data_IF_963643965800
#
_entry.id   IF_963643965800
#
_cell.length_a   1.000
_cell.length_b   1.000
_cell.length_c   1.000
_cell.angle_alpha   90.00
_cell.angle_beta   90.00
_cell.angle_gamma   90.00
#
_symmetry.space_group_name_H-M   'P 1'
#
loop_
_entity.id
_entity.type
_entity.pdbx_description
1 polymer ?
#
# COMPACT_ATOMS: atom_id res chain seq x y z
N UNK A 1 -6.98 26.17 9.58
CA UNK A 1 -6.78 25.13 7.94
C UNK A 1 -5.67 24.84 8.42
N UNK A 2 -5.69 23.65 8.38
CA UNK A 2 -4.72 21.91 8.86
C UNK A 2 -3.97 22.22 7.64
N UNK A 3 -2.63 22.81 7.91
CA UNK A 3 -1.38 22.31 6.90
C UNK A 3 -1.11 21.18 6.75
N UNK A 4 -1.76 20.26 4.79
CA UNK A 4 -1.40 19.12 4.79
C UNK A 4 -0.12 18.66 4.00
N UNK A 5 0.39 18.41 5.33
CA UNK A 5 1.90 18.00 5.00
C UNK A 5 2.62 16.69 3.99
N UNK A 6 1.72 16.53 3.47
CA UNK A 6 2.07 15.44 2.14
C UNK A 6 1.68 16.01 0.27
N UNK A 7 2.59 16.10 -0.37
CA UNK A 7 2.37 16.36 -1.49
C UNK A 7 1.51 15.35 -2.37
N UNK A 8 0.46 15.14 -2.18
CA UNK A 8 -0.37 14.48 -3.31
C UNK A 8 -0.44 13.00 -3.51
N UNK A 9 -0.50 12.03 -2.62
CA UNK A 9 -0.54 10.74 -2.79
C UNK A 9 -1.83 10.40 -1.97
N UNK A 10 -2.72 9.78 -2.92
CA UNK A 10 -4.25 9.13 -2.72
C UNK A 10 -3.81 7.88 -2.35
N UNK A 11 -4.07 7.28 -1.20
CA UNK A 11 -3.85 6.09 0.00
C UNK A 11 -3.97 4.57 -0.90
N UNK A 12 -3.09 4.39 -0.72
CA UNK A 12 -2.93 2.62 -1.22
C UNK A 12 -3.53 1.67 0.16
N UNK A 13 -4.25 0.55 -0.28
CA UNK A 13 -4.86 -0.71 0.49
C UNK A 13 -3.83 -1.79 1.12
N UNK A 14 -3.68 -1.74 1.77
CA UNK A 14 -2.93 -2.79 2.92
C UNK A 14 -4.25 -3.58 4.21
N UNK A 15 -3.84 -4.54 3.42
CA UNK A 15 -4.69 -5.48 4.92
C UNK A 15 -3.58 -6.21 5.22
N UNK A 16 -3.58 -6.86 6.35
CA UNK A 16 -3.34 -8.11 7.25
C UNK A 16 -4.40 -8.47 7.54
N UNK A 17 -4.44 -10.55 7.76
CA UNK A 17 -4.91 -11.58 8.93
C UNK A 17 -3.65 -12.26 9.19
N UNK A 18 -4.72 -12.30 10.57
CA UNK A 18 -3.98 -13.64 11.77
C UNK A 18 -4.88 -14.56 11.81
N UNK A 19 -4.33 -15.70 11.49
CA UNK A 19 -5.09 -16.85 11.44
C UNK A 19 -4.25 -18.07 11.79
N UNK A 20 -4.51 -18.66 12.87
CA UNK A 20 -3.94 -20.30 13.29
C UNK A 20 -2.27 -20.22 13.26
N UNK A 21 -1.87 -18.93 13.73
CA UNK A 21 -0.15 -18.97 14.34
C UNK A 21 0.39 -18.68 13.15
N UNK A 22 -0.05 -18.60 11.31
CA UNK A 22 0.10 -17.06 10.32
C UNK A 22 -0.60 -16.16 10.56
N UNK A 23 0.47 -15.24 9.18
CA UNK A 23 0.25 -13.76 9.30
C UNK A 23 0.55 -13.83 7.72
N UNK A 24 -0.19 -12.89 7.14
CA UNK A 24 -0.66 -12.82 5.38
C UNK A 24 -0.91 -11.31 5.82
N UNK A 25 -0.01 -10.14 4.96
CA UNK A 25 0.10 -9.24 4.38
C UNK A 25 0.02 -9.30 3.00
N UNK A 26 -1.20 -8.40 2.43
CA UNK A 26 -1.40 -7.79 0.99
C UNK A 26 -2.06 -6.79 0.76
N UNK A 27 -1.37 -6.10 0.07
CA UNK A 27 -1.90 -4.76 -0.88
C UNK A 27 -1.76 -4.44 -2.12
N UNK A 28 -2.74 -3.53 -2.52
CA UNK A 28 -3.75 -3.17 -3.49
C UNK A 28 -2.00 -2.82 -4.67
N UNK A 29 -2.54 -3.04 -6.34
CA UNK A 29 -1.55 -2.66 -7.07
C UNK A 29 -1.35 -1.46 -7.53
N UNK A 30 -2.18 -0.56 -7.20
CA UNK A 30 -2.21 0.80 -7.48
C UNK A 30 -1.39 1.93 -7.47
N UNK A 31 -1.15 2.98 -7.86
CA UNK A 31 -0.51 3.92 -8.02
C UNK A 31 -1.37 5.11 -8.61
N UNK A 32 -1.28 6.33 -7.91
CA UNK A 32 -2.23 7.22 -8.46
C UNK A 32 -1.40 9.04 -8.13
N UNK A 33 -1.91 9.84 -8.98
CA UNK A 33 -0.79 10.85 -8.74
C UNK A 33 -2.43 11.78 -9.05
N UNK A 34 -2.18 12.23 -7.74
CA UNK A 34 -3.85 13.27 -7.80
C UNK A 34 -4.93 12.09 -7.93
N UNK A 35 -6.10 12.44 -9.24
CA UNK A 35 -7.13 11.74 -9.12
C UNK A 35 -6.68 10.62 -9.82
N UNK A 36 -5.61 10.42 -10.68
CA UNK A 36 -5.32 9.85 -11.97
C UNK A 36 -4.53 8.08 -11.75
N UNK A 37 -4.91 6.99 -12.06
CA UNK A 37 -4.37 6.14 -11.72
C UNK A 37 -3.39 5.86 -13.01
N UNK A 38 -1.87 5.80 -12.76
CA UNK A 38 -0.53 5.96 -13.02
C UNK A 38 -0.35 4.38 -13.08
N UNK A 39 -0.66 3.68 -12.40
CA UNK A 39 0.39 2.05 -12.48
C UNK A 39 -0.82 1.41 -11.70
N UNK A 40 -0.90 0.28 -12.13
CA UNK A 40 -2.22 -0.51 -11.77
C UNK A 40 -1.04 -1.95 -11.12
N UNK A 41 0.19 -2.12 -11.27
CA UNK A 41 1.10 -3.45 -11.14
C UNK A 41 2.21 -3.00 -9.75
N UNK A 42 1.64 -1.83 -8.61
CA UNK A 42 2.93 -2.14 -7.68
C UNK A 42 2.92 -2.77 -6.77
N UNK A 43 4.19 -3.02 -6.65
CA UNK A 43 5.10 -3.80 -5.40
C UNK A 43 4.80 -3.49 -4.29
N UNK A 44 4.11 -3.18 -3.29
CA UNK A 44 3.94 -2.58 -2.20
C UNK A 44 4.40 -3.14 -0.96
N UNK A 45 4.35 -4.81 -1.08
CA UNK A 45 4.43 -5.40 0.27
C UNK A 45 6.16 -6.60 0.04
N UNK A 46 7.06 -6.56 0.58
CA UNK A 46 8.49 -6.37 -0.04
C UNK A 46 8.85 -7.63 1.82
N UNK A 47 9.45 -8.60 1.36
CA UNK A 47 10.05 -9.46 2.54
C UNK A 47 11.56 -9.02 2.73
N UNK A 48 11.56 -8.81 4.18
CA UNK A 48 12.41 -7.92 5.03
C UNK A 48 14.14 -8.50 4.55
N UNK A 49 13.67 -9.67 4.62
CA UNK A 49 14.74 -10.63 4.40
C UNK A 49 14.35 -12.05 3.89
N UNK A 50 15.29 -12.76 3.45
CA UNK A 50 14.88 -14.27 2.97
C UNK A 50 14.47 -14.96 4.41
N UNK A 51 13.62 -15.54 4.28
CA UNK A 51 13.05 -16.22 5.19
C UNK A 51 14.15 -17.52 5.49
#
# INVERSE_FOLDING_TARGET
>A
MTKQDFPGWHGTTIIGVRKGGKVVVAGDGQVSLGQTVIKGTARKVRRLSPG
#
